data_IF_591964219348
#
_entry.id   IF_591964219348
#
_cell.length_a   1.000
_cell.length_b   1.000
_cell.length_c   1.000
_cell.angle_alpha   90.00
_cell.angle_beta   90.00
_cell.angle_gamma   90.00
#
_symmetry.space_group_name_H-M   'P 1'
#
loop_
_entity.id
_entity.type
_entity.pdbx_description
1 polymer ?
#
# COMPACT_ATOMS: atom_id res chain seq x y z
N UNK A 1 -6.81 4.32 11.59
CA UNK A 1 -5.82 4.64 11.23
C UNK A 1 -4.89 3.86 11.71
N UNK A 2 -4.64 2.87 12.62
CA UNK A 2 -4.08 2.21 13.16
C UNK A 2 -3.92 0.64 12.44
N UNK A 3 -4.65 0.17 11.96
CA UNK A 3 -4.97 -1.14 10.66
C UNK A 3 -4.05 -0.65 9.43
N UNK A 4 -4.51 0.61 9.40
CA UNK A 4 -3.52 0.38 7.86
C UNK A 4 -1.90 0.57 8.23
N UNK A 5 -1.62 1.61 9.19
CA UNK A 5 0.05 1.39 9.47
C UNK A 5 0.33 -0.41 10.04
N UNK A 6 -0.42 -1.09 10.71
CA UNK A 6 0.02 -2.42 10.95
C UNK A 6 -0.33 -3.50 9.91
N UNK A 7 -1.02 -3.30 9.09
CA UNK A 7 -0.77 -4.10 7.14
C UNK A 7 0.40 -3.53 6.85
N UNK A 8 0.43 -2.09 6.69
CA UNK A 8 1.56 -1.81 5.77
C UNK A 8 2.78 -2.56 6.29
N UNK A 9 3.22 -2.33 7.63
CA UNK A 9 4.29 -2.51 8.52
C UNK A 9 4.30 -4.21 8.19
N UNK A 10 3.45 -4.59 8.49
CA UNK A 10 3.24 -6.66 8.37
C UNK A 10 3.83 -6.80 6.68
N UNK A 11 3.37 -6.74 5.88
CA UNK A 11 3.48 -6.08 4.51
C UNK A 11 4.98 -6.14 4.15
N UNK A 12 5.55 -5.31 5.00
CA UNK A 12 7.13 -4.81 4.77
C UNK A 12 7.94 -5.71 5.30
N UNK A 13 7.33 -6.24 5.89
CA UNK A 13 8.66 -7.31 6.69
C UNK A 13 8.01 -8.76 6.20
N UNK A 14 7.21 -9.36 6.14
CA UNK A 14 6.21 -10.46 5.83
C UNK A 14 6.76 -11.25 4.20
N UNK A 15 6.75 -10.03 3.10
CA UNK A 15 6.94 -10.11 1.52
C UNK A 15 8.04 -10.44 1.66
N UNK A 16 9.16 -9.91 1.71
CA UNK A 16 10.18 -10.28 1.56
C UNK A 16 11.17 -11.43 2.40
N UNK A 17 10.40 -11.76 3.37
CA UNK A 17 11.06 -12.76 4.28
C UNK A 17 10.26 -13.67 3.71
N UNK A 18 9.24 -13.95 2.85
CA UNK A 18 8.62 -15.19 2.15
C UNK A 18 9.43 -15.11 0.87
N UNK A 19 10.01 -14.56 0.74
CA UNK A 19 10.51 -14.79 -0.97
C UNK A 19 11.79 -15.08 -0.93
N UNK A 20 12.70 -14.34 0.50
CA UNK A 20 14.03 -15.63 0.95
C UNK A 20 13.80 -17.14 1.15
N UNK A 21 12.90 -17.10 2.62
CA UNK A 21 12.43 -18.28 3.00
C UNK A 21 12.08 -19.29 1.94
N UNK A 22 10.85 -19.27 1.22
CA UNK A 22 10.51 -20.13 0.15
C UNK A 22 10.75 -20.44 -0.83
N UNK A 23 11.16 -18.98 -1.41
CA UNK A 23 12.06 -19.34 -3.07
C UNK A 23 13.78 -18.87 -3.05
N UNK A 24 14.10 -19.31 -1.56
CA UNK A 24 15.80 -18.61 -1.84
C UNK A 24 16.26 -17.78 -2.63
N UNK A 25 15.79 -16.85 -2.47
CA UNK A 25 16.30 -15.88 -2.69
C UNK A 25 16.91 -15.01 -2.11
N UNK A 26 18.31 -14.53 -2.89
CA UNK A 26 19.29 -13.65 -1.87
C UNK A 26 18.23 -12.31 -1.17
N UNK A 27 19.26 -11.81 -0.52
CA UNK A 27 18.49 -10.57 0.48
C UNK A 27 18.35 -9.27 -0.85
N UNK A 28 19.60 -9.26 -1.71
CA UNK A 28 19.15 -8.46 -2.54
C UNK A 28 18.49 -8.68 -3.62
N UNK A 29 17.52 -9.47 -4.23
CA UNK A 29 16.93 -9.94 -4.97
C UNK A 29 15.27 -10.07 -4.17
N UNK A 30 15.27 -10.21 -3.40
CA UNK A 30 14.11 -9.95 -2.33
C UNK A 30 13.94 -8.82 -2.22
N UNK A 31 14.55 -7.52 -2.19
CA UNK A 31 14.64 -6.09 -2.23
C UNK A 31 13.82 -5.79 -3.33
N UNK A 32 14.89 -5.95 -4.48
CA UNK A 32 14.21 -5.99 -5.89
C UNK A 32 13.04 -6.34 -6.05
N UNK A 33 12.48 -7.48 -5.80
CA UNK A 33 11.25 -7.41 -5.57
C UNK A 33 10.01 -6.33 -5.17
N UNK A 34 10.76 -5.86 -4.05
CA UNK A 34 9.79 -4.74 -3.37
C UNK A 34 9.30 -3.41 -4.00
N UNK A 35 10.62 -3.41 -4.76
CA UNK A 35 10.33 -1.91 -6.27
C UNK A 35 9.03 -2.11 -6.60
N UNK A 36 8.70 -2.86 -7.37
CA UNK A 36 7.02 -2.71 -7.93
C UNK A 36 6.14 -2.18 -7.14
N UNK A 37 6.12 -2.79 -5.87
CA UNK A 37 5.33 -2.45 -4.68
C UNK A 37 5.50 -1.05 -4.48
N UNK A 38 6.47 -0.87 -3.82
CA UNK A 38 6.73 1.13 -3.43
C UNK A 38 6.77 1.98 -4.98
N UNK A 39 7.05 1.58 -6.57
CA UNK A 39 6.84 2.60 -6.76
C UNK A 39 5.50 2.67 -7.41
N UNK A 40 4.64 1.64 -7.46
CA UNK A 40 3.18 1.76 -8.05
C UNK A 40 2.60 1.99 -6.30
N UNK A 41 2.87 2.22 -5.59
CA UNK A 41 2.62 3.08 -4.05
C UNK A 41 2.61 4.28 -4.39
N UNK A 42 3.98 4.43 -4.85
CA UNK A 42 4.28 5.88 -4.72
C UNK A 42 3.39 6.75 -5.79
N UNK A 43 3.07 6.20 -7.32
CA UNK A 43 2.79 6.80 -8.49
C UNK A 43 0.80 6.82 -8.12
N UNK A 44 0.10 5.62 -7.66
CA UNK A 44 -0.90 5.82 -6.98
C UNK A 44 -0.98 6.60 -5.99
N UNK A 45 -0.04 6.76 -4.94
CA UNK A 45 -0.74 7.02 -3.91
C UNK A 45 -0.89 9.41 -4.37
N UNK A 46 0.39 9.80 -5.27
CA UNK A 46 0.20 10.69 -6.05
C UNK A 46 -1.28 11.35 -6.58
N UNK A 47 -1.82 10.18 -7.69
CA UNK A 47 -2.96 10.05 -8.54
C UNK A 47 -3.75 10.30 -7.52
N UNK A 48 -4.31 8.93 -6.18
CA UNK A 48 -5.08 9.20 -5.28
C UNK A 48 -5.33 10.72 -4.93
N UNK A 49 -4.36 11.56 -4.47
CA UNK A 49 -4.55 13.37 -3.70
C UNK A 49 -4.76 13.67 -5.42
N UNK A 50 -4.20 13.71 -6.50
CA UNK A 50 -4.69 14.64 -7.55
C UNK A 50 -6.52 14.02 -7.15
N UNK A 51 -6.45 13.53 -7.96
CA UNK A 51 -7.39 12.75 -7.88
C UNK A 51 -9.18 13.36 -6.14
N UNK A 52 -8.56 13.45 -5.33
CA UNK A 52 -8.88 14.26 -4.29
C UNK A 52 -8.99 15.41 -4.22
N UNK A 53 -8.27 16.04 -5.01
CA UNK A 53 -8.37 17.31 -5.14
C UNK A 53 -9.02 18.11 -5.84
N UNK A 54 -9.44 17.30 -7.17
CA UNK A 54 -10.40 18.01 -8.31
C UNK A 54 -11.41 17.35 -8.15
N UNK A 55 -11.74 16.27 -7.33
CA UNK A 55 -13.04 15.49 -7.26
C UNK A 55 -13.87 16.00 -5.48
N UNK A 56 -12.97 16.51 -4.82
CA UNK A 56 -13.59 16.89 -3.08
C UNK A 56 -13.82 15.69 -2.71
N UNK A 57 -13.97 14.46 -2.73
CA UNK A 57 -14.80 13.38 -2.10
C UNK A 57 -12.80 12.46 -2.04
N UNK A 58 -12.71 11.97 -1.02
CA UNK A 58 -11.91 11.01 -0.30
C UNK A 58 -12.38 9.54 -0.81
N UNK A 59 -13.90 9.19 -0.06
CA UNK A 59 -14.15 7.87 0.67
C UNK A 59 -14.28 7.12 -0.48
N UNK A 60 -14.31 7.25 -1.64
CA UNK A 60 -14.08 6.36 -2.89
C UNK A 60 -12.87 5.84 -3.50
N UNK A 61 -11.81 6.49 -3.08
CA UNK A 61 -10.69 6.35 -3.41
C UNK A 61 -10.12 5.35 -1.90
N UNK A 62 -10.51 5.49 -0.95
CA UNK A 62 -10.15 4.79 0.15
C UNK A 62 -10.57 3.31 -0.14
N UNK A 63 -12.03 3.40 -0.35
CA UNK A 63 -12.63 2.47 -0.13
C UNK A 63 -12.08 1.04 -1.56
N UNK A 64 -11.66 1.84 -2.98
CA UNK A 64 -11.24 1.10 -3.67
C UNK A 64 -9.64 0.52 -3.41
N UNK A 65 -9.28 1.37 -2.71
CA UNK A 65 -7.64 1.14 -1.66
C UNK A 65 -8.00 -0.10 -1.11
N UNK A 66 -8.91 -0.21 -0.05
CA UNK A 66 -8.87 -1.19 0.42
C UNK A 66 -9.29 -2.59 -0.51
N UNK A 67 -10.13 -2.41 -1.04
CA UNK A 67 -10.42 -3.63 -2.36
C UNK A 67 -9.55 -4.33 -2.75
N UNK A 68 -8.69 -3.33 -3.60
CA UNK A 68 -7.40 -3.78 -4.15
C UNK A 68 -6.52 -4.05 -2.99
N UNK A 69 -6.58 -3.30 -2.05
CA UNK A 69 -5.16 -4.31 -0.92
C UNK A 69 -5.60 -5.50 -0.26
N UNK A 70 -6.82 -5.58 0.07
CA UNK A 70 -7.35 -6.76 0.49
C UNK A 70 -7.44 -8.08 -0.48
N UNK A 71 -7.83 -7.68 -1.99
CA UNK A 71 -7.86 -8.93 -2.90
C UNK A 71 -6.14 -9.33 -3.12
N UNK A 72 -5.32 -7.89 -3.38
CA UNK A 72 -3.85 -8.12 -3.50
C UNK A 72 -3.15 -9.29 -2.56
N UNK A 73 -3.37 -8.98 -1.05
CA UNK A 73 -2.77 -10.04 0.02
C UNK A 73 -3.76 -11.55 0.05
N UNK A 74 -5.30 -11.24 -0.11
CA UNK A 74 -5.76 -12.63 -1.05
C UNK A 74 -4.79 -13.46 -2.44
N UNK A 75 -4.33 -12.71 -3.22
CA UNK A 75 -4.08 -13.83 -3.97
C UNK A 75 -2.39 -13.80 -3.24
N UNK A 76 -1.68 -13.20 -2.94
CA UNK A 76 -0.16 -13.06 -2.48
C UNK A 76 -0.04 -14.77 -1.52
N UNK A 77 -0.98 -14.83 -1.11
CA UNK A 77 -1.65 -16.05 -0.25
C UNK A 77 -1.51 -17.63 -0.82
N UNK A 78 -2.00 -17.09 -2.33
CA UNK A 78 -2.19 -18.55 -2.77
C UNK A 78 -0.78 -18.52 -3.97
N UNK A 79 0.18 -17.91 -3.48
CA UNK A 79 1.70 -18.28 -3.90
C UNK A 79 2.41 -19.68 -3.70
N UNK A 80 2.40 -20.52 -4.53
CA UNK A 80 3.28 -21.51 -4.17
C UNK A 80 5.13 -21.91 -4.76
N UNK A 81 5.12 -22.65 -4.51
CA UNK A 81 6.98 -22.66 -4.27
C UNK A 81 7.28 -22.60 -5.90
N UNK A 82 6.35 -22.94 -6.93
CA UNK A 82 6.84 -23.17 -8.78
C UNK A 82 6.11 -21.79 -9.06
N UNK A 83 5.40 -21.02 -8.35
CA UNK A 83 5.19 -19.69 -8.90
C UNK A 83 6.01 -18.58 -9.74
N UNK A 84 5.26 -18.53 -11.20
CA UNK A 84 6.38 -17.61 -11.86
C UNK A 84 6.82 -15.96 -11.81
N UNK A 85 7.76 -15.98 -11.87
CA UNK A 85 8.23 -14.49 -11.31
C UNK A 85 7.08 -13.11 -11.90
N UNK A 86 6.16 -13.81 -13.05
CA UNK A 86 5.04 -12.95 -13.82
C UNK A 86 4.30 -12.67 -12.33
N UNK A 87 3.41 -13.81 -12.03
CA UNK A 87 2.73 -13.81 -10.97
C UNK A 87 2.73 -12.80 -9.96
N UNK A 88 4.00 -13.34 -9.43
CA UNK A 88 4.46 -12.38 -8.19
C UNK A 88 4.81 -11.25 -8.46
N UNK A 89 4.95 -10.36 -9.39
CA UNK A 89 5.05 -8.96 -9.76
C UNK A 89 3.38 -8.48 -9.92
N UNK A 90 2.57 -8.96 -10.45
CA UNK A 90 1.34 -8.93 -11.17
C UNK A 90 0.40 -8.68 -9.46
N UNK A 91 0.79 -9.18 -8.70
CA UNK A 91 0.76 -9.85 -7.16
C UNK A 91 0.51 -8.20 -6.43
N UNK A 92 2.22 -8.12 -6.66
CA UNK A 92 2.81 -6.52 -6.09
C UNK A 92 2.22 -5.34 -6.49
N UNK A 93 1.83 -5.23 -7.83
CA UNK A 93 1.07 -4.48 -8.37
C UNK A 93 0.42 -4.16 -7.84
N UNK A 94 -0.48 -4.94 -7.52
CA UNK A 94 -2.45 -4.85 -6.77
C UNK A 94 -2.01 -4.34 -5.74
N UNK A 95 -1.74 -4.94 -4.90
CA UNK A 95 -0.76 -4.37 -3.51
C UNK A 95 -0.56 -3.36 -3.67
N UNK A 96 0.91 -2.88 -4.63
CA UNK A 96 0.80 -1.41 -4.26
C UNK A 96 0.09 -0.19 -4.57
N UNK A 97 -0.63 -0.35 -5.72
CA UNK A 97 -2.24 0.13 -5.91
C UNK A 97 -2.97 0.63 -5.19
N UNK A 98 -3.03 -0.72 -4.15
CA UNK A 98 -4.36 -1.05 -2.90
C UNK A 98 -3.54 0.16 -1.66
N UNK A 99 -2.41 0.19 -1.21
CA UNK A 99 -1.41 0.79 -0.65
C UNK A 99 -1.93 2.26 -0.40
N UNK A 100 -1.58 2.49 -1.73
CA UNK A 100 -1.17 3.94 -2.66
C UNK A 100 -2.57 4.43 -2.07
N UNK A 101 -3.71 3.89 -2.61
CA UNK A 101 -4.67 4.68 -2.44
C UNK A 101 -5.85 4.51 -1.00
N UNK A 102 -4.87 4.18 -0.54
CA UNK A 102 -5.41 4.31 1.14
C UNK A 102 -4.79 5.01 2.14
N UNK A 103 -3.40 5.26 1.92
CA UNK A 103 -2.61 5.77 2.60
C UNK A 103 -2.61 7.64 2.69
N UNK A 104 -2.91 7.77 1.39
CA UNK A 104 -2.50 9.67 0.98
C UNK A 104 -4.21 9.55 1.08
N UNK A 105 -5.03 9.38 0.74
CA UNK A 105 -6.61 9.97 1.08
C UNK A 105 -7.00 10.02 2.35
N UNK A 106 -6.31 8.98 3.29
CA UNK A 106 -6.65 8.43 4.83
C UNK A 106 -6.23 10.37 5.08
N UNK A 107 -4.80 10.06 4.89
CA UNK A 107 -4.00 11.38 5.59
C UNK A 107 -4.90 12.75 5.02
N UNK A 108 -5.71 13.06 4.13
CA UNK A 108 -6.69 14.22 3.46
C UNK A 108 -7.65 13.98 4.37
N UNK A 109 -8.10 12.50 4.63
CA UNK A 109 -9.36 12.29 5.35
C UNK A 109 -9.66 13.36 6.62
N UNK A 110 -8.28 12.92 7.83
CA UNK A 110 -7.59 13.48 9.00
C UNK A 110 -7.70 15.02 8.89
N UNK A 111 -6.93 15.68 8.22
CA UNK A 111 -6.75 16.81 7.42
C UNK A 111 -7.93 17.64 7.30
N UNK A 112 -9.28 17.25 6.63
CA UNK A 112 -10.15 18.00 6.14
C UNK A 112 -10.70 18.52 7.56
N UNK A 113 -10.99 17.35 8.49
CA UNK A 113 -11.67 17.62 9.98
C UNK A 113 -11.03 18.96 10.61
N UNK A 114 -10.14 19.20 10.65
CA UNK A 114 -9.17 20.11 11.06
C UNK A 114 -9.21 21.24 10.76
N UNK A 115 -9.19 22.74 11.95
CA UNK A 115 -8.40 23.98 10.81
C UNK A 115 -7.01 24.20 10.42
N UNK A 116 -6.82 24.93 9.60
CA UNK A 116 -5.22 24.65 9.17
C UNK A 116 -3.94 24.79 10.12
N UNK A 117 -4.61 25.42 11.40
CA UNK A 117 -3.26 25.94 12.53
C UNK A 117 -3.32 24.57 12.87
N UNK A 118 -4.17 23.14 13.26
CA UNK A 118 -3.90 22.44 13.81
C UNK A 118 -3.86 20.67 12.79
N UNK A 119 -3.45 21.37 11.74
CA UNK A 119 -3.05 20.02 10.86
C UNK A 119 -2.17 19.51 11.11
N UNK A 120 -1.11 19.80 11.42
CA UNK A 120 0.02 19.63 11.60
C UNK A 120 0.31 18.25 13.04
N UNK A 121 -0.38 19.02 13.96
CA UNK A 121 -1.01 18.53 15.29
C UNK A 121 -1.72 16.68 15.18
N UNK A 122 -2.37 17.01 14.43
CA UNK A 122 -3.31 15.67 13.48
C UNK A 122 -2.33 14.86 13.16
N UNK A 123 -1.83 15.59 12.16
CA UNK A 123 -0.85 14.92 11.21
C UNK A 123 0.68 13.99 12.09
N UNK A 124 0.83 14.82 13.52
CA UNK A 124 1.80 14.09 14.06
C UNK A 124 0.89 13.20 15.08
N UNK A 125 -0.35 12.69 15.08
CA UNK A 125 -1.14 11.60 16.26
C UNK A 125 -1.44 10.82 14.94
N UNK A 126 -1.14 10.86 13.72
CA UNK A 126 -1.27 9.70 12.46
C UNK A 126 0.15 8.80 12.97
N UNK A 127 0.13 8.36 13.86
CA UNK A 127 0.75 6.89 14.08
C UNK A 127 0.34 5.59 13.75
#
# INVERSE_FOLDING_TARGET
MAINGWNFVMQVYYIPSFYQLVYNYSATKSGVMLLPITLLQTASSTFSGLIVHWVGRYRECILFGWLCWAIGLGLMSTLDENTSIGKQIGYSVLIGVGVGNTLQPALIATQAGVERRDMAVVTSFRK
#
